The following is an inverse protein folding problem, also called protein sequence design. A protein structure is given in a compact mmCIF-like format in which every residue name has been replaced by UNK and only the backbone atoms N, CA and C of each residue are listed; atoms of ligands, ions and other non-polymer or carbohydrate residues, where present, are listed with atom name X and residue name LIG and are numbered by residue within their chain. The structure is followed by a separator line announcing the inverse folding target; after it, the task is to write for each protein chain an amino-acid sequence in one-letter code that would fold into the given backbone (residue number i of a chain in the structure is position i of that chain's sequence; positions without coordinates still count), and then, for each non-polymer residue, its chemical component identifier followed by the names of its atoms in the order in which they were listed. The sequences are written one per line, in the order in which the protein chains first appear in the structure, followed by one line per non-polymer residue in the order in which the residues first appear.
data_IF_552981099337
#
_entry.id   IF_552981099337
#
_cell.length_a   1.000
_cell.length_b   1.000
_cell.length_c   1.000
_cell.angle_alpha   90.00
_cell.angle_beta   90.00
_cell.angle_gamma   90.00
#
_symmetry.space_group_name_H-M   'P 1'
#
loop_
_entity.id
_entity.type
_entity.pdbx_description
1 polymer ?
#
# COMPACT_ATOMS: atom_id res chain seq x y z
N UNK A 1 35.30 25.08 54.85
CA UNK A 1 34.69 23.34 55.02
C UNK A 1 34.32 22.97 53.85
N UNK A 2 34.61 21.82 53.27
CA UNK A 2 34.08 20.97 52.53
C UNK A 2 32.57 20.52 52.76
N UNK A 3 31.75 20.16 52.40
CA UNK A 3 30.38 19.81 52.32
C UNK A 3 30.08 18.94 51.57
N UNK A 4 30.57 17.54 51.20
CA UNK A 4 30.29 16.63 49.70
C UNK A 4 29.00 16.21 50.63
N UNK A 5 27.75 16.61 49.57
CA UNK A 5 26.46 15.12 49.94
C UNK A 5 26.98 14.34 48.79
N UNK A 6 26.33 12.94 49.39
CA UNK A 6 26.62 11.62 48.43
C UNK A 6 25.08 11.13 48.41
N UNK A 7 24.76 11.21 47.17
CA UNK A 7 23.65 10.37 46.69
C UNK A 7 23.11 9.43 47.41
N UNK A 8 22.32 9.17 47.42
CA UNK A 8 21.87 7.61 48.17
C UNK A 8 21.32 6.89 47.23
N UNK A 9 21.51 5.48 47.28
CA UNK A 9 20.94 4.55 45.97
C UNK A 9 19.35 4.16 46.61
N UNK A 10 18.52 3.80 45.46
CA UNK A 10 17.11 2.92 45.13
C UNK A 10 16.34 3.05 45.82
N UNK A 11 15.50 4.56 44.63
CA UNK A 11 13.85 4.42 44.87
C UNK A 11 13.31 3.92 43.36
N UNK A 12 13.22 2.91 42.70
CA UNK A 12 12.53 2.52 41.54
C UNK A 12 11.21 3.26 41.68
N UNK A 13 10.60 4.18 40.73
CA UNK A 13 9.31 4.55 41.36
C UNK A 13 8.24 3.42 40.61
N UNK A 14 7.16 3.87 41.23
CA UNK A 14 6.03 2.71 40.96
C UNK A 14 5.12 2.12 39.53
N UNK A 15 6.12 2.96 39.15
CA UNK A 15 6.13 3.11 37.29
C UNK A 15 7.12 2.51 36.72
N UNK A 16 8.31 2.53 37.41
CA UNK A 16 9.44 1.73 36.93
C UNK A 16 9.46 0.09 37.30
N UNK A 17 8.50 -0.05 38.27
CA UNK A 17 7.72 -1.86 38.86
C UNK A 17 7.04 -2.25 37.89
N UNK A 18 5.99 -1.04 37.30
CA UNK A 18 4.65 -1.49 36.66
C UNK A 18 5.40 -2.00 35.34
N UNK A 19 6.21 -1.11 34.79
CA UNK A 19 7.06 -1.08 33.71
C UNK A 19 8.02 -2.47 33.47
N UNK A 20 8.24 -2.56 34.62
CA UNK A 20 9.41 -4.06 34.84
C UNK A 20 8.08 -5.35 34.81
N UNK A 21 7.55 -4.99 35.03
CA UNK A 21 6.30 -6.17 35.72
C UNK A 21 5.41 -6.39 34.35
N UNK A 22 5.30 -5.33 33.79
CA UNK A 22 4.81 -5.48 31.78
C UNK A 22 5.99 -6.06 31.30
N UNK A 23 7.34 -6.14 31.22
CA UNK A 23 8.17 -6.61 30.59
C UNK A 23 8.64 -7.86 30.73
N UNK A 24 7.54 -8.16 31.93
CA UNK A 24 7.90 -9.51 31.81
C UNK A 24 7.19 -10.50 31.91
N UNK A 25 5.56 -10.20 31.00
CA UNK A 25 4.85 -11.37 30.57
C UNK A 25 5.31 -11.40 29.46
N UNK A 26 5.92 -13.20 28.60
CA UNK A 26 6.14 -13.53 27.51
C UNK A 26 5.23 -13.11 26.49
N UNK A 27 5.38 -12.71 25.52
CA UNK A 27 4.87 -12.13 24.45
C UNK A 27 3.87 -13.29 23.64
N UNK A 28 2.82 -13.29 23.86
CA UNK A 28 2.34 -15.23 23.13
C UNK A 28 0.85 -14.29 21.72
N UNK A 29 0.68 -14.93 20.84
CA UNK A 29 -0.36 -15.04 19.84
C UNK A 29 -1.54 -14.51 20.75
N UNK A 30 -2.34 -13.48 19.98
CA UNK A 30 -3.61 -13.12 20.88
C UNK A 30 -4.54 -13.27 19.38
N UNK A 31 -5.64 -13.83 18.96
CA UNK A 31 -6.58 -14.57 18.43
C UNK A 31 -8.35 -14.64 18.82
N UNK A 32 -8.60 -13.83 17.67
CA UNK A 32 -9.66 -13.98 17.61
C UNK A 32 -11.11 -14.12 16.37
N UNK A 33 -12.13 -15.02 16.64
CA UNK A 33 -12.65 -15.34 15.86
C UNK A 33 -14.00 -15.54 16.31
N UNK A 34 -14.88 -15.08 14.68
CA UNK A 34 -16.26 -15.12 13.91
C UNK A 34 -16.36 -15.50 13.23
N UNK A 35 -17.75 -16.33 13.01
CA UNK A 35 -18.64 -16.62 11.73
C UNK A 35 -19.73 -15.55 10.70
N UNK A 36 -19.27 -15.42 9.64
CA UNK A 36 -20.14 -14.57 8.88
C UNK A 36 -20.87 -15.02 7.69
N UNK A 37 -21.28 -13.94 6.95
CA UNK A 37 -21.84 -14.77 5.39
C UNK A 37 -21.86 -13.14 5.19
N UNK A 38 -21.57 -13.49 3.44
CA UNK A 38 -21.41 -11.99 2.74
C UNK A 38 -21.90 -12.38 1.34
N UNK A 39 -22.84 -11.29 0.47
CA UNK A 39 -23.28 -11.52 -0.79
C UNK A 39 -22.08 -11.19 -2.19
N UNK A 40 -21.59 -11.97 -2.29
CA UNK A 40 -20.41 -11.59 -3.48
C UNK A 40 -21.18 -12.28 -5.15
N UNK A 41 -20.91 -11.31 -5.80
CA UNK A 41 -21.68 -11.41 -7.46
C UNK A 41 -23.00 -12.16 -7.28
N UNK A 42 -23.94 -11.64 -6.49
CA UNK A 42 -25.18 -12.23 -6.26
C UNK A 42 -25.02 -14.18 -5.36
N UNK A 43 -23.98 -14.38 -5.07
CA UNK A 43 -23.54 -15.64 -4.20
C UNK A 43 -23.73 -15.67 -2.61
N UNK A 44 -24.41 -16.28 -1.53
CA UNK A 44 -23.89 -15.89 -0.39
C UNK A 44 -22.69 -16.89 0.12
N UNK A 45 -21.67 -16.19 0.47
CA UNK A 45 -20.01 -17.01 0.80
C UNK A 45 -20.78 -16.57 2.60
N UNK A 46 -20.49 -18.02 3.26
CA UNK A 46 -20.15 -18.27 4.23
C UNK A 46 -18.74 -18.53 4.90
N UNK A 47 -18.46 -17.51 5.92
CA UNK A 47 -16.50 -17.57 6.29
C UNK A 47 -16.20 -16.86 7.84
N UNK A 48 -14.92 -17.53 8.10
CA UNK A 48 -14.58 -17.38 8.95
C UNK A 48 -13.79 -16.17 9.12
N UNK A 49 -13.56 -15.16 9.48
CA UNK A 49 -12.96 -13.91 10.35
C UNK A 49 -12.17 -14.30 11.39
N UNK A 50 -10.89 -14.24 11.17
CA UNK A 50 -9.61 -14.35 12.65
C UNK A 50 -8.99 -13.30 12.50
N UNK A 51 -9.30 -12.59 13.65
CA UNK A 51 -7.89 -11.20 14.10
C UNK A 51 -7.37 -11.77 14.77
N UNK A 52 -6.31 -10.59 14.97
CA UNK A 52 -5.45 -10.72 16.41
C UNK A 52 -4.05 -10.40 15.79
N UNK A 53 -3.24 -10.95 16.28
CA UNK A 53 -1.83 -11.04 16.41
C UNK A 53 -1.11 -12.11 16.59
N UNK A 54 0.14 -12.62 15.73
CA UNK A 54 1.51 -13.38 15.49
C UNK A 54 2.46 -12.69 16.15
N UNK A 55 3.45 -13.33 16.83
CA UNK A 55 4.42 -13.28 17.52
C UNK A 55 5.28 -13.67 16.48
N UNK A 56 6.41 -12.65 16.26
CA UNK A 56 7.83 -12.63 15.72
C UNK A 56 8.40 -13.37 16.58
N UNK A 57 9.48 -14.48 16.67
CA UNK A 57 10.45 -14.68 17.47
C UNK A 57 11.89 -14.47 16.38
N UNK A 58 13.29 -14.65 17.07
CA UNK A 58 14.43 -14.46 16.69
C UNK A 58 14.73 -16.28 16.71
N UNK A 59 15.91 -16.52 16.50
CA UNK A 59 16.41 -17.62 16.51
C UNK A 59 17.12 -18.50 17.94
N UNK A 60 17.00 -17.67 18.60
CA UNK A 60 17.17 -18.07 20.39
C UNK A 60 15.55 -18.17 21.10
N UNK A 61 14.40 -18.05 20.16
CA UNK A 61 13.04 -18.28 20.67
C UNK A 61 12.49 -17.23 21.57
N UNK A 62 13.70 -15.45 21.35
CA UNK A 62 12.98 -14.29 22.21
C UNK A 62 12.16 -14.04 20.88
N UNK A 63 11.00 -13.48 21.72
CA UNK A 63 9.99 -12.28 20.97
C UNK A 63 10.72 -11.50 20.20
N UNK A 64 10.39 -10.89 19.46
CA UNK A 64 11.00 -9.83 18.53
C UNK A 64 9.84 -8.74 18.45
N UNK A 65 8.51 -8.87 17.60
CA UNK A 65 7.55 -8.42 17.62
C UNK A 65 6.12 -9.55 17.55
N UNK A 66 5.19 -8.31 17.55
CA UNK A 66 3.85 -8.88 17.35
C UNK A 66 3.10 -7.81 16.21
N UNK A 67 2.88 -8.81 15.15
CA UNK A 67 2.38 -8.25 13.91
C UNK A 67 0.79 -8.92 14.03
N UNK A 68 -0.25 -7.31 13.77
CA UNK A 68 -1.64 -7.77 13.72
C UNK A 68 -2.11 -8.03 12.42
N UNK A 69 -3.08 -9.08 12.34
CA UNK A 69 -3.94 -9.25 10.89
C UNK A 69 -4.89 -9.12 11.12
N UNK A 70 -5.61 -9.34 9.86
CA UNK A 70 -6.96 -9.51 9.67
C UNK A 70 -7.28 -10.60 8.82
N UNK A 71 -8.26 -11.58 9.12
CA UNK A 71 -7.84 -12.69 7.73
C UNK A 71 -9.28 -13.28 7.52
N UNK A 72 -9.72 -13.52 6.40
CA UNK A 72 -11.22 -14.01 5.81
C UNK A 72 -11.03 -15.08 5.38
N UNK A 73 -11.61 -16.69 5.80
CA UNK A 73 -11.33 -17.48 5.24
C UNK A 73 -12.75 -18.18 5.05
N UNK A 74 -12.90 -18.50 3.64
CA UNK A 74 -13.82 -19.51 3.35
C UNK A 74 -14.24 -20.39 3.86
N UNK A 75 -15.48 -20.75 4.08
CA UNK A 75 -16.15 -21.96 4.99
C UNK A 75 -16.62 -22.91 4.22
N UNK A 76 -16.56 -24.15 4.29
CA UNK A 76 -16.72 -25.34 3.19
C UNK A 76 -15.85 -25.63 2.28
N UNK A 77 -14.96 -25.78 2.31
CA UNK A 77 -13.40 -25.13 0.92
C UNK A 77 -13.41 -27.30 1.29
N UNK A 78 -13.86 -27.72 0.02
CA UNK A 78 -13.47 -29.57 0.31
C UNK A 78 -11.64 -29.52 0.15
N UNK A 79 -10.96 -28.77 -0.90
CA UNK A 79 -9.65 -28.63 -0.74
C UNK A 79 -8.53 -27.81 -0.04
N UNK A 80 -8.53 -27.41 0.21
CA UNK A 80 -7.59 -26.00 1.23
C UNK A 80 -6.41 -26.14 0.16
N UNK A 81 -5.53 -26.92 -0.18
CA UNK A 81 -4.28 -27.17 -1.06
C UNK A 81 -4.70 -26.90 -2.47
N UNK A 82 -6.30 -26.71 -3.10
CA UNK A 82 -6.47 -25.20 -4.57
C UNK A 82 -6.90 -24.30 -3.86
N UNK A 83 -7.80 -23.96 -2.56
CA UNK A 83 -7.93 -22.44 -2.28
C UNK A 83 -6.68 -21.88 -2.57
N UNK A 84 -6.87 -20.78 -3.04
CA UNK A 84 -6.03 -19.70 -3.37
C UNK A 84 -5.50 -18.85 -1.92
N UNK A 85 -4.46 -18.82 -1.41
CA UNK A 85 -4.29 -17.24 -0.47
C UNK A 85 -3.44 -16.30 -0.90
N UNK A 86 -4.37 -14.70 -0.45
CA UNK A 86 -3.53 -13.59 -0.63
C UNK A 86 -3.13 -13.15 0.46
N UNK A 87 -2.42 -12.21 0.49
CA UNK A 87 -1.71 -11.77 1.48
C UNK A 87 -1.44 -10.56 1.03
N UNK A 88 -2.33 -9.19 1.63
CA UNK A 88 -2.61 -7.78 1.12
C UNK A 88 -1.92 -6.92 1.81
N UNK A 89 -1.28 -6.00 1.87
CA UNK A 89 -0.96 -4.94 2.58
C UNK A 89 -0.53 -3.56 1.87
N UNK A 90 -1.06 -2.54 2.83
CA UNK A 90 -0.78 -1.01 2.02
C UNK A 90 0.81 -0.80 2.29
N UNK A 91 0.83 0.63 1.48
CA UNK A 91 1.97 0.98 1.22
C UNK A 91 1.72 2.47 2.20
N UNK A 92 2.87 3.33 1.78
CA UNK A 92 3.13 4.36 2.63
C UNK A 92 4.16 3.85 3.68
N UNK A 93 6.06 3.84 3.81
CA UNK A 93 6.24 3.22 4.86
C UNK A 93 5.72 4.05 6.20
N UNK A 94 4.41 3.01 7.07
CA UNK A 94 4.04 3.35 8.38
C UNK A 94 2.34 3.22 7.98
N UNK A 95 1.61 2.62 6.85
CA UNK A 95 0.08 2.80 7.29
C UNK A 95 -0.33 0.98 7.78
N UNK A 96 -1.41 1.23 8.30
CA UNK A 96 -2.55 -0.07 8.58
C UNK A 96 -2.60 -0.74 6.96
N UNK A 97 -2.70 -2.24 6.76
CA UNK A 97 -3.63 -2.21 5.93
C UNK A 97 -5.42 -2.50 5.51
N UNK A 98 -5.83 -1.30 6.40
CA UNK A 98 -7.41 -0.94 6.55
C UNK A 98 -7.94 -0.51 5.14
N UNK A 99 -6.73 0.64 4.65
CA UNK A 99 -7.57 0.64 3.27
C UNK A 99 -7.26 -0.33 1.84
N UNK A 100 -6.83 -1.34 2.01
CA UNK A 100 -7.21 -2.26 1.06
C UNK A 100 -8.13 -3.41 1.53
N UNK A 101 -8.23 -3.61 3.01
CA UNK A 101 -9.10 -4.25 3.93
C UNK A 101 -10.56 -3.82 3.61
N UNK A 102 -10.86 -2.16 4.07
CA UNK A 102 -11.79 -1.64 4.30
C UNK A 102 -12.44 -0.58 2.61
N UNK A 103 -11.39 -0.74 1.99
CA UNK A 103 -12.14 0.41 0.79
C UNK A 103 -12.01 -0.64 -0.75
N UNK A 104 -11.62 -1.65 -0.52
CA UNK A 104 -11.02 -2.73 -1.46
C UNK A 104 -11.18 -3.99 -2.04
N UNK A 105 -10.84 -4.91 -0.79
CA UNK A 105 -10.95 -6.65 -0.61
C UNK A 105 -11.79 -7.17 0.04
N UNK A 106 -11.93 -6.02 1.63
CA UNK A 106 -12.69 -7.11 2.53
C UNK A 106 -13.84 -7.15 2.01
N UNK A 107 -14.84 -8.07 2.94
CA UNK A 107 -15.98 -8.88 2.57
C UNK A 107 -17.02 -7.88 2.80
N UNK A 108 -16.58 -6.48 3.86
CA UNK A 108 -17.31 -5.25 4.12
C UNK A 108 -16.42 -3.97 3.80
N UNK A 109 -16.99 -3.08 3.20
CA UNK A 109 -16.26 -1.64 2.85
C UNK A 109 -17.25 -0.62 3.75
N UNK A 110 -16.64 0.62 3.84
CA UNK A 110 -16.88 1.42 4.23
C UNK A 110 -17.58 2.10 3.16
N UNK A 111 -18.74 2.86 3.51
CA UNK A 111 -20.37 3.35 2.48
C UNK A 111 -19.58 4.93 1.60
N UNK A 112 -19.11 4.68 0.61
CA UNK A 112 -18.62 6.43 0.10
C UNK A 112 -19.61 6.67 -0.82
N UNK A 113 -19.86 7.90 -1.39
CA UNK A 113 -20.47 8.46 -2.11
C UNK A 113 -19.80 8.18 -4.08
N UNK A 114 -20.61 8.54 -4.94
CA UNK A 114 -20.19 8.17 -6.26
C UNK A 114 -18.77 8.62 -6.62
N UNK A 115 -18.62 9.45 -5.49
CA UNK A 115 -17.33 10.39 -5.68
C UNK A 115 -16.07 10.29 -4.68
N UNK A 116 -15.92 9.20 -4.10
CA UNK A 116 -15.16 8.24 -2.61
C UNK A 116 -15.27 8.92 -1.91
N UNK A 117 -15.64 9.83 -1.45
CA UNK A 117 -16.50 10.83 -0.18
C UNK A 117 -16.98 10.16 0.63
N UNK A 118 -16.72 10.38 2.35
CA UNK A 118 -17.74 9.71 3.85
C UNK A 118 -19.21 10.84 3.50
N UNK A 119 -19.98 10.00 3.18
CA UNK A 119 -21.71 10.27 4.03
C UNK A 119 -21.51 10.95 5.10
N UNK A 120 -22.59 12.20 5.31
CA UNK A 120 -22.58 12.76 6.51
C UNK A 120 -22.87 11.36 7.69
N UNK A 121 -22.87 11.65 8.93
CA UNK A 121 -22.82 10.94 10.17
C UNK A 121 -24.44 10.84 10.01
N UNK A 122 -24.50 9.20 10.43
CA UNK A 122 -23.98 7.68 11.09
C UNK A 122 -23.37 7.35 9.70
N UNK A 123 -21.72 6.86 10.09
CA UNK A 123 -21.11 6.65 9.16
C UNK A 123 -21.44 4.73 9.04
N UNK A 124 -21.64 4.26 7.98
CA UNK A 124 -21.66 2.88 7.96
C UNK A 124 -20.97 1.81 6.95
N UNK A 125 -21.29 0.49 7.71
CA UNK A 125 -20.31 -0.37 6.68
C UNK A 125 -21.43 -1.17 6.14
N UNK A 126 -21.25 -1.45 5.04
CA UNK A 126 -22.00 -2.68 4.25
C UNK A 126 -21.23 -3.37 3.36
N UNK A 127 -22.26 -4.53 2.86
CA UNK A 127 -21.37 -5.48 1.51
C UNK A 127 -20.49 -5.59 0.72
N UNK A 128 -19.52 -5.34 0.67
CA UNK A 128 -18.31 -5.33 -0.37
C UNK A 128 -18.72 -6.56 -1.63
N UNK A 129 -20.13 -6.45 -2.06
CA UNK A 129 -20.49 -7.16 -3.66
C UNK A 129 -19.29 -7.36 -4.54
N UNK A 130 -18.18 -6.66 -4.32
CA UNK A 130 -17.01 -6.86 -5.31
C UNK A 130 -15.56 -7.70 -4.51
N UNK A 131 -15.53 -7.73 -3.02
CA UNK A 131 -14.75 -8.64 -2.55
C UNK A 131 -14.24 -10.12 -3.44
N UNK A 132 -12.86 -10.20 -3.39
CA UNK A 132 -12.73 -11.12 -4.10
C UNK A 132 -12.33 -12.56 -3.31
N UNK A 133 -13.56 -12.75 -1.84
CA UNK A 133 -13.23 -13.74 -1.06
C UNK A 133 -14.07 -14.82 -1.41
N UNK A 134 -14.70 -14.42 -2.82
CA UNK A 134 -15.31 -16.06 -3.35
C UNK A 134 -14.20 -16.52 -4.27
N UNK A 135 -12.85 -15.95 -4.26
CA UNK A 135 -11.79 -17.05 -5.68
C UNK A 135 -10.72 -16.60 -4.60
N UNK A 136 -10.09 -16.19 -3.61
CA UNK A 136 -9.04 -16.30 -2.30
C UNK A 136 -9.37 -16.02 -1.22
N UNK A 137 -9.02 -16.64 -0.39
CA UNK A 137 -8.42 -16.39 1.42
C UNK A 137 -7.97 -15.37 1.50
N UNK A 138 -8.39 -14.04 2.53
CA UNK A 138 -7.38 -12.64 2.51
C UNK A 138 -6.54 -13.08 3.94
N UNK A 139 -5.89 -12.60 3.71
CA UNK A 139 -5.21 -11.97 5.15
C UNK A 139 -3.92 -10.90 5.36
N UNK A 140 -4.96 -9.73 5.55
CA UNK A 140 -4.29 -8.30 5.78
C UNK A 140 -3.29 -8.22 6.65
N UNK A 141 -2.43 -7.80 6.72
CA UNK A 141 -1.17 -7.59 7.30
C UNK A 141 -0.64 -6.37 7.94
N UNK A 142 -0.80 -5.71 9.06
CA UNK A 142 0.17 -4.69 9.17
C UNK A 142 1.37 -4.76 9.67
N UNK A 143 2.29 -3.99 8.87
CA UNK A 143 3.60 -4.04 9.15
C UNK A 143 4.24 -4.25 10.49
N UNK A 144 5.26 -4.32 11.48
CA UNK A 144 5.37 -3.84 12.41
C UNK A 144 5.56 -1.96 12.52
N UNK A 145 5.00 -1.51 13.79
CA UNK A 145 4.55 -0.29 14.00
C UNK A 145 3.61 0.44 13.20
N UNK A 146 2.42 -0.27 12.24
CA UNK A 146 1.79 0.15 11.66
C UNK A 146 0.47 -0.59 12.08
N UNK A 147 -0.97 0.06 12.23
CA UNK A 147 -2.24 -0.28 13.05
C UNK A 147 -1.54 -0.74 14.50
N UNK A 148 -2.24 -2.04 15.02
CA UNK A 148 -2.19 -2.42 15.77
C UNK A 148 -0.47 -3.37 15.97
N UNK A 149 0.07 -3.29 15.47
CA UNK A 149 1.71 -3.82 15.36
C UNK A 149 2.45 -3.37 15.77
N UNK A 150 3.29 -3.98 17.29
CA UNK A 150 4.15 -3.15 17.82
C UNK A 150 5.47 -4.34 18.28
N UNK A 151 6.56 -3.27 18.09
CA UNK A 151 8.45 -4.36 18.70
C UNK A 151 7.58 -4.87 20.31
N UNK A 152 8.25 -5.99 20.45
CA UNK A 152 7.90 -6.71 21.40
C UNK A 152 8.81 -5.56 22.79
N UNK A 153 8.43 -5.91 24.22
CA UNK A 153 9.23 -5.12 25.25
C UNK A 153 10.88 -5.05 25.05
N UNK A 154 11.26 -3.86 25.14
CA UNK A 154 12.49 -4.16 25.12
C UNK A 154 13.34 -4.39 23.83
N UNK A 155 12.75 -4.10 22.83
CA UNK A 155 13.14 -4.25 21.16
C UNK A 155 12.79 -3.04 20.45
N UNK A 156 13.69 -2.57 20.07
CA UNK A 156 13.73 -1.06 19.40
C UNK A 156 12.79 -0.98 17.95
N UNK A 157 12.18 -0.17 17.20
CA UNK A 157 11.06 0.16 16.50
C UNK A 157 12.05 -0.31 15.21
N UNK A 158 12.78 0.81 15.25
CA UNK A 158 13.70 0.96 14.32
C UNK A 158 14.16 0.03 13.58
N UNK A 159 14.62 -1.22 14.32
CA UNK A 159 15.15 -2.68 13.84
C UNK A 159 14.17 -3.28 13.14
N UNK A 160 12.81 -2.92 12.71
CA UNK A 160 12.16 -3.03 11.72
C UNK A 160 11.69 -2.51 10.68
N UNK A 161 12.54 -1.07 10.43
CA UNK A 161 12.34 -0.32 9.63
C UNK A 161 13.82 -0.32 8.60
N UNK A 162 13.42 -0.22 6.89
CA UNK A 162 14.06 -0.11 6.26
C UNK A 162 13.95 -1.02 5.17
N UNK A 163 14.69 -1.08 4.27
CA UNK A 163 13.63 -2.10 3.10
C UNK A 163 13.57 -3.55 3.07
N UNK A 164 14.86 -3.90 3.70
CA UNK A 164 15.23 -5.28 3.54
C UNK A 164 14.05 -5.89 5.01
N UNK A 165 14.63 -5.27 6.33
CA UNK A 165 14.03 -5.29 7.30
C UNK A 165 12.43 -5.23 7.89
N UNK A 166 11.89 -4.62 7.21
CA UNK A 166 10.66 -4.70 6.38
C UNK A 166 9.94 -6.28 5.36
N UNK A 167 11.19 -6.51 4.94
CA UNK A 167 10.98 -7.84 3.77
C UNK A 167 10.84 -8.82 4.61
N UNK A 168 12.10 -9.07 5.74
CA UNK A 168 12.17 -9.76 6.73
C UNK A 168 11.23 -10.46 7.72
N UNK A 169 10.45 -9.05 8.20
CA UNK A 169 9.70 -9.51 9.25
C UNK A 169 7.86 -9.79 8.40
N UNK A 170 7.71 -9.19 7.41
CA UNK A 170 6.78 -9.11 6.38
C UNK A 170 6.64 -10.66 6.17
N UNK A 171 7.37 -11.31 5.76
CA UNK A 171 8.11 -12.78 4.88
C UNK A 171 8.25 -13.47 6.39
N UNK A 172 9.08 -13.39 7.49
CA UNK A 172 8.18 -13.97 8.45
C UNK A 172 6.71 -14.59 8.89
N UNK A 173 6.26 -13.55 8.72
CA UNK A 173 4.75 -13.47 9.37
C UNK A 173 4.03 -14.42 7.97
N UNK A 174 4.19 -14.08 7.11
CA UNK A 174 3.87 -15.21 5.87
C UNK A 174 3.68 -16.22 5.80
N UNK A 175 5.61 -16.89 6.24
CA UNK A 175 5.52 -18.37 6.25
C UNK A 175 4.56 -18.88 7.63
N UNK A 176 4.73 -18.45 8.66
CA UNK A 176 4.46 -18.48 10.11
C UNK A 176 3.21 -18.83 9.90
N UNK A 177 2.57 -17.73 9.47
CA UNK A 177 0.49 -17.98 9.18
C UNK A 177 0.88 -19.14 8.13
N UNK A 178 1.30 -19.42 7.31
CA UNK A 178 0.82 -20.39 6.00
C UNK A 178 1.40 -21.57 6.89
N UNK A 179 2.45 -21.67 7.69
CA UNK A 179 2.31 -22.66 8.50
C UNK A 179 1.51 -23.80 9.37
N UNK A 180 1.08 -22.22 10.05
CA UNK A 180 0.31 -22.77 11.37
C UNK A 180 -1.28 -22.80 10.85
N UNK A 181 -2.12 -22.23 9.89
CA UNK A 181 -2.98 -22.49 8.72
C UNK A 181 -2.83 -23.40 7.75
N UNK A 182 -1.69 -24.20 7.56
CA UNK A 182 -1.42 -25.16 6.81
C UNK A 182 -1.76 -25.02 5.18
N UNK A 183 -1.55 -23.86 4.79
CA UNK A 183 -1.66 -23.51 3.65
C UNK A 183 -0.17 -23.47 2.62
N UNK A 184 0.48 -24.45 2.64
CA UNK A 184 1.80 -24.83 2.24
C UNK A 184 1.22 -25.22 0.60
N UNK A 185 0.54 -25.89 0.13
CA UNK A 185 -0.25 -26.42 -0.98
C UNK A 185 -1.24 -25.15 -1.69
N UNK A 186 -1.48 -24.33 -0.78
CA UNK A 186 -2.34 -23.64 -1.83
C UNK A 186 -1.79 -22.37 -2.82
N UNK A 187 -2.41 -22.18 -3.65
CA UNK A 187 -1.87 -20.96 -4.28
C UNK A 187 -1.19 -19.87 -3.76
N UNK A 188 -0.14 -19.11 -3.96
CA UNK A 188 0.02 -18.03 -3.09
C UNK A 188 0.45 -16.99 -3.84
N UNK A 189 -0.52 -15.37 -3.53
CA UNK A 189 -0.32 -14.46 -3.95
C UNK A 189 -0.14 -13.36 -3.04
N UNK A 190 0.45 -12.14 -3.53
CA UNK A 190 0.64 -11.13 -3.02
C UNK A 190 -0.11 -9.75 -3.69
N UNK A 191 -0.49 -8.65 -2.42
CA UNK A 191 -1.21 -7.87 -3.33
C UNK A 191 -0.79 -6.58 -2.33
N UNK A 192 -0.21 -5.72 -3.07
CA UNK A 192 0.30 -4.35 -2.28
C UNK A 192 -0.43 -3.10 -3.15
N UNK A 193 -0.62 -2.01 -2.41
CA UNK A 193 -0.60 -0.54 -2.90
C UNK A 193 0.34 -0.03 -2.44
N UNK A 194 0.74 0.68 -3.46
CA UNK A 194 1.76 2.07 -3.14
C UNK A 194 3.32 1.68 -2.64
N UNK A 195 3.98 1.89 -1.67
CA UNK A 195 4.67 1.18 -1.16
C UNK A 195 5.01 0.20 -0.88
N UNK A 196 3.98 -0.79 -1.17
CA UNK A 196 3.42 -2.16 -0.83
C UNK A 196 3.99 -2.78 -2.38
N UNK A 197 3.71 -2.36 -2.95
CA UNK A 197 4.62 -2.47 -4.41
C UNK A 197 6.05 -2.72 -4.50
N UNK A 198 6.60 -1.78 -3.67
CA UNK A 198 8.43 -2.47 -3.51
C UNK A 198 8.25 -3.12 -2.69
N UNK A 199 7.66 -3.57 -1.58
CA UNK A 199 7.53 -4.64 -0.73
C UNK A 199 7.33 -5.96 -1.21
N UNK A 200 6.00 -6.04 -2.31
CA UNK A 200 5.56 -7.04 -3.05
C UNK A 200 7.74 -7.86 -3.68
N UNK A 201 7.38 -6.73 -4.61
CA UNK A 201 8.65 -7.15 -4.98
C UNK A 201 10.02 -7.53 -4.71
N UNK A 202 10.12 -7.24 -3.33
CA UNK A 202 11.29 -7.60 -2.86
C UNK A 202 10.88 -9.24 -1.90
N UNK A 203 9.57 -9.26 -1.41
CA UNK A 203 9.36 -10.34 -0.79
C UNK A 203 9.06 -11.81 -1.78
N UNK A 204 8.96 -11.40 -3.25
CA UNK A 204 8.89 -12.41 -3.98
C UNK A 204 10.20 -13.27 -4.06
N UNK A 205 11.41 -12.46 -3.99
CA UNK A 205 12.54 -13.24 -3.96
C UNK A 205 12.52 -13.76 -2.41
N UNK A 206 12.54 -12.71 -1.72
CA UNK A 206 12.85 -13.20 -0.10
C UNK A 206 12.27 -14.59 0.51
N UNK A 207 10.81 -14.66 -0.08
CA UNK A 207 9.78 -16.07 0.18
C UNK A 207 10.63 -17.14 -0.58
N UNK A 208 10.85 -16.68 -1.81
CA UNK A 208 11.51 -18.16 -2.94
C UNK A 208 13.01 -18.45 -2.46
N UNK A 209 13.89 -17.63 -2.06
CA UNK A 209 15.30 -17.62 -1.90
C UNK A 209 15.78 -17.90 0.10
N UNK A 210 14.83 -17.47 0.95
CA UNK A 210 14.90 -18.11 2.21
C UNK A 210 14.12 -18.93 3.00
N UNK A 211 12.84 -18.87 2.31
CA UNK A 211 11.78 -19.96 2.49
C UNK A 211 11.29 -21.01 1.59
N UNK A 212 12.05 -21.01 0.29
CA UNK A 212 11.66 -21.96 -0.64
C UNK A 212 9.48 -21.88 -0.55
N UNK A 213 9.36 -20.58 -0.33
CA UNK A 213 7.91 -20.16 -0.68
C UNK A 213 7.87 -19.47 -2.43
N UNK A 214 6.99 -20.40 -3.31
CA UNK A 214 6.89 -19.57 -4.41
C UNK A 214 5.59 -19.08 -4.44
N UNK A 215 5.10 -17.94 -5.33
CA UNK A 215 4.11 -17.41 -5.37
C UNK A 215 3.74 -17.42 -6.96
N UNK A 216 2.29 -17.48 -6.58
CA UNK A 216 1.18 -17.72 -8.01
C UNK A 216 1.33 -16.73 -8.98
N UNK A 217 1.65 -15.35 -8.33
CA UNK A 217 1.15 -13.82 -8.79
C UNK A 217 1.18 -12.77 -7.70
N UNK A 218 1.29 -11.52 -8.33
CA UNK A 218 1.55 -10.08 -7.38
C UNK A 218 0.57 -9.71 -8.15
N UNK A 219 -0.36 -8.73 -6.95
CA UNK A 219 -1.10 -7.82 -7.45
C UNK A 219 -0.02 -6.33 -7.20
N UNK A 220 -0.54 -5.55 -8.10
CA UNK A 220 0.37 -4.60 -7.73
C UNK A 220 -1.00 -3.05 -8.03
N UNK A 221 -1.14 -2.77 -7.03
CA UNK A 221 -2.29 -1.59 -6.90
C UNK A 221 -1.19 -0.24 -6.70
N UNK A 222 -1.84 0.82 -7.73
CA UNK A 222 -0.96 2.32 -7.48
C UNK A 222 0.75 2.07 -7.57
N UNK A 223 1.20 1.52 -8.44
CA UNK A 223 2.84 1.28 -8.36
C UNK A 223 3.84 1.92 -8.08
N UNK A 224 4.91 1.58 -6.93
CA UNK A 224 6.09 2.69 -6.91
C UNK A 224 6.91 1.58 -7.10
N UNK A 225 7.83 1.36 -7.83
CA UNK A 225 8.55 0.68 -8.11
C UNK A 225 10.14 1.38 -8.68
N UNK A 226 10.25 2.23 -9.00
CA UNK A 226 11.15 3.27 -8.92
C UNK A 226 10.65 4.67 -8.60
N UNK A 227 11.33 5.06 -7.61
CA UNK A 227 10.91 6.28 -6.83
C UNK A 227 10.99 7.49 -8.10
N UNK A 228 12.06 7.48 -8.55
CA UNK A 228 12.15 8.75 -9.55
C UNK A 228 10.99 9.13 -10.55
N UNK A 229 10.02 7.87 -10.67
CA UNK A 229 9.13 8.33 -11.20
C UNK A 229 7.99 9.00 -10.68
N UNK A 230 8.25 9.31 -9.21
CA UNK A 230 7.36 9.97 -8.80
C UNK A 230 7.56 11.09 -8.11
N UNK A 231 8.60 11.62 -8.26
CA UNK A 231 9.98 12.27 -7.20
C UNK A 231 10.07 14.03 -7.94
N UNK A 232 9.20 14.94 -8.29
CA UNK A 232 9.18 15.59 -9.39
C UNK A 232 10.30 16.99 -9.06
N UNK A 233 11.47 16.47 -8.18
CA UNK A 233 12.37 17.59 -7.46
C UNK A 233 12.77 18.30 -9.28
N UNK A 234 13.97 19.27 -8.88
CA UNK A 234 14.16 19.83 -9.63
C UNK A 234 15.62 18.68 -10.57
N UNK A 235 15.84 18.88 -11.89
CA UNK A 235 16.76 17.70 -12.30
C UNK A 235 16.10 16.30 -12.61
N UNK A 236 14.95 16.51 -12.69
CA UNK A 236 13.93 14.85 -12.50
C UNK A 236 12.85 15.15 -13.26
N UNK A 237 12.99 15.23 -14.79
CA UNK A 237 12.25 15.26 -15.50
C UNK A 237 10.84 14.18 -16.10
N UNK A 238 11.13 13.08 -15.65
CA UNK A 238 10.33 12.01 -15.51
C UNK A 238 9.08 11.56 -15.43
N UNK A 239 8.67 12.07 -14.31
CA UNK A 239 7.14 12.79 -13.01
C UNK A 239 6.12 13.21 -14.23
N UNK A 240 7.15 14.39 -14.92
CA UNK A 240 6.30 15.34 -15.86
C UNK A 240 5.49 14.64 -17.23
N UNK A 241 6.54 13.91 -17.69
CA UNK A 241 6.30 12.89 -18.86
C UNK A 241 5.34 11.91 -18.13
N UNK A 242 5.73 11.21 -17.27
CA UNK A 242 4.83 10.25 -16.70
C UNK A 242 3.35 10.20 -16.31
N UNK A 243 2.85 11.46 -16.01
CA UNK A 243 1.80 12.08 -15.61
C UNK A 243 0.90 12.35 -16.21
N UNK A 244 1.57 12.77 -17.13
CA UNK A 244 0.79 13.95 -18.54
C UNK A 244 -0.48 12.85 -18.84
N UNK A 245 -0.02 12.22 -19.10
CA UNK A 245 -1.53 10.79 -19.82
C UNK A 245 -2.80 10.95 -18.53
N UNK A 246 -2.32 10.57 -16.89
CA UNK A 246 -3.17 11.08 -15.86
C UNK A 246 -4.12 12.47 -16.15
N UNK A 247 -2.96 13.08 -15.95
CA UNK A 247 -3.71 14.75 -16.40
C UNK A 247 -5.07 14.90 -16.91
N UNK A 248 -4.60 14.16 -18.57
CA UNK A 248 -5.40 14.19 -19.85
C UNK A 248 -6.65 13.31 -19.04
N UNK A 249 -6.77 12.18 -18.48
CA UNK A 249 -7.45 11.53 -18.15
C UNK A 249 -8.55 12.20 -17.14
N UNK A 250 -8.08 13.28 -16.48
CA UNK A 250 -8.48 13.94 -15.41
C UNK A 250 -9.73 15.01 -16.39
N UNK A 251 -9.15 15.54 -17.51
CA UNK A 251 -9.36 16.78 -17.67
C UNK A 251 -10.43 16.13 -19.16
N UNK A 252 -10.16 14.66 -19.30
CA UNK A 252 -10.89 14.84 -20.17
C UNK A 252 -12.44 14.16 -19.16
N UNK A 253 -12.37 13.34 -18.48
CA UNK A 253 -13.21 12.94 -17.10
C UNK A 253 -13.95 14.38 -16.89
N UNK A 254 -13.59 15.56 -16.13
CA UNK A 254 -14.71 16.99 -15.95
C UNK A 254 -15.00 17.32 -17.35
N UNK A 255 -14.63 17.21 -19.01
CA UNK A 255 -15.31 17.70 -19.55
C UNK A 255 -14.42 19.13 -19.69
N UNK A 256 -12.79 18.95 -19.74
CA UNK A 256 -12.27 20.40 -19.79
C UNK A 256 -11.31 20.71 -20.81
N UNK A 257 -11.16 19.44 -21.56
CA UNK A 257 -10.54 19.31 -22.77
C UNK A 257 -11.24 20.21 -23.99
N UNK A 258 -10.74 20.28 -25.35
CA UNK A 258 -11.34 21.20 -26.32
C UNK A 258 -11.94 20.34 -27.14
N UNK A 259 -13.24 20.59 -27.49
CA UNK A 259 -14.08 20.11 -28.15
C UNK A 259 -13.77 18.79 -29.34
N UNK A 260 -12.53 18.75 -29.72
CA UNK A 260 -12.38 17.50 -30.50
C UNK A 260 -11.51 16.82 -30.13
N UNK A 261 -11.10 16.47 -28.96
CA UNK A 261 -10.63 15.68 -27.88
C UNK A 261 -11.37 15.17 -27.03
N UNK A 262 -12.51 16.01 -26.36
CA UNK A 262 -13.84 15.97 -26.06
C UNK A 262 -14.72 14.98 -26.42
N UNK A 263 -14.82 14.68 -27.64
CA UNK A 263 -15.71 14.07 -28.41
C UNK A 263 -15.16 12.64 -28.93
N UNK A 264 -13.92 12.17 -28.60
CA UNK A 264 -13.00 11.14 -28.86
C UNK A 264 -13.74 9.93 -27.49
N UNK A 265 -13.47 8.82 -27.84
CA UNK A 265 -12.99 8.11 -26.58
C UNK A 265 -11.79 8.20 -25.71
N UNK A 266 -12.05 7.93 -24.65
CA UNK A 266 -10.68 7.80 -23.43
C UNK A 266 -9.20 7.19 -24.07
N UNK A 267 -9.39 6.14 -24.49
CA UNK A 267 -8.56 5.35 -24.77
C UNK A 267 -7.95 5.63 -26.15
N UNK A 268 -8.81 6.31 -26.93
CA UNK A 268 -8.01 7.18 -28.00
C UNK A 268 -7.23 8.72 -28.00
N UNK A 269 -7.54 9.36 -26.90
CA UNK A 269 -7.10 10.68 -26.19
C UNK A 269 -5.90 10.02 -25.83
N UNK A 270 -6.31 9.25 -25.17
CA UNK A 270 -4.71 8.63 -23.88
C UNK A 270 -3.76 7.91 -25.04
N UNK A 271 -4.21 7.22 -25.75
CA UNK A 271 -3.24 6.88 -26.86
C UNK A 271 -2.40 8.00 -27.90
N UNK A 272 -3.47 9.15 -27.94
CA UNK A 272 -1.73 10.47 -28.37
C UNK A 272 -1.46 10.81 -27.76
N UNK A 273 -2.17 10.96 -26.37
CA UNK A 273 -1.10 12.05 -25.18
C UNK A 273 0.23 10.78 -25.20
N UNK A 274 -0.16 10.02 -24.77
CA UNK A 274 0.83 8.43 -24.33
C UNK A 274 1.96 8.91 -25.17
N UNK A 275 1.88 9.10 -26.87
CA UNK A 275 2.83 8.88 -27.99
C UNK A 275 3.38 10.42 -28.06
N UNK A 276 2.61 11.41 -27.87
CA UNK A 276 3.10 13.15 -27.58
C UNK A 276 4.21 13.08 -25.86
N UNK A 277 3.80 12.23 -24.85
CA UNK A 277 4.51 12.12 -24.11
C UNK A 277 6.03 11.71 -24.09
N UNK A 278 5.70 10.70 -24.76
CA UNK A 278 6.81 9.88 -24.81
C UNK A 278 8.26 9.88 -26.17
N UNK A 279 7.84 11.12 -26.80
CA UNK A 279 8.31 11.45 -27.91
C UNK A 279 8.66 13.07 -28.01
N UNK A 280 7.74 13.86 -27.97
CA UNK A 280 7.92 15.30 -28.59
C UNK A 280 8.05 16.57 -26.85
N UNK A 281 7.47 15.88 -26.27
CA UNK A 281 7.52 16.27 -24.71
C UNK A 281 8.35 15.99 -24.32
N UNK A 282 8.85 14.68 -23.96
CA UNK A 282 10.73 14.27 -23.62
C UNK A 282 11.32 14.46 -24.27
N UNK A 283 11.38 15.50 -25.17
CA UNK A 283 12.20 15.79 -26.48
C UNK A 283 12.52 17.29 -26.22
N UNK A 284 11.25 18.11 -25.65
CA UNK A 284 11.18 19.08 -25.51
C UNK A 284 11.75 19.46 -24.19
N UNK A 285 11.50 18.80 -22.90
CA UNK A 285 12.23 18.81 -21.65
C UNK A 285 13.79 18.53 -21.93
N UNK A 286 14.19 17.74 -22.63
CA UNK A 286 15.78 17.50 -23.09
C UNK A 286 16.21 18.41 -23.40
N UNK A 287 15.80 18.95 -24.43
CA UNK A 287 16.98 20.23 -24.99
C UNK A 287 16.64 21.63 -24.02
N UNK A 288 15.80 21.32 -23.07
CA UNK A 288 15.79 22.53 -22.17
C UNK A 288 15.94 24.22 -22.54
N UNK A 289 17.32 24.69 -22.04
CA UNK A 289 17.57 26.02 -22.56
C UNK A 289 17.01 26.15 -24.60
N UNK A 290 17.44 24.40 -24.59
CA UNK A 290 18.25 25.07 -25.98
C UNK A 290 16.86 24.72 -27.34
N UNK A 291 15.63 24.39 -26.22
CA UNK A 291 14.46 24.66 -27.01
C UNK A 291 14.16 25.77 -28.07
N UNK A 292 13.98 25.91 -29.37
CA UNK A 292 13.76 27.49 -29.84
C UNK A 292 12.14 27.65 -29.79
N UNK A 293 12.26 29.20 -29.73
CA UNK A 293 10.51 29.61 -29.56
C UNK A 293 9.81 29.48 -30.21
N UNK A 294 9.50 28.59 -31.58
CA UNK A 294 8.51 28.03 -32.20
C UNK A 294 8.38 26.79 -31.82
N UNK A 295 9.61 25.80 -31.59
CA UNK A 295 8.88 24.51 -30.77
C UNK A 295 8.87 24.55 -29.59
N UNK A 296 8.92 25.68 -28.67
CA UNK A 296 8.04 25.56 -27.34
C UNK A 296 6.91 26.16 -27.43
N UNK A 297 6.82 27.40 -27.92
CA UNK A 297 5.31 27.28 -28.13
C UNK A 297 4.13 26.14 -28.87
N UNK A 298 4.76 25.18 -29.53
CA UNK A 298 3.91 24.05 -30.24
C UNK A 298 3.95 23.03 -29.09
N UNK A 299 4.61 22.99 -27.97
CA UNK A 299 4.68 22.32 -27.04
C UNK A 299 3.59 22.97 -25.86
N UNK A 300 3.55 23.82 -25.41
CA UNK A 300 2.69 25.10 -25.19
C UNK A 300 0.96 24.34 -25.30
N UNK A 301 0.94 24.90 -26.41
CA UNK A 301 -0.46 24.68 -26.69
C UNK A 301 -0.66 23.19 -26.81
N UNK A 302 0.01 22.10 -26.85
CA UNK A 302 -0.13 20.63 -27.28
C UNK A 302 -0.43 20.50 -25.46
N UNK A 303 0.59 20.92 -24.38
CA UNK A 303 0.34 20.44 -23.26
C UNK A 303 -0.95 20.95 -22.60
N UNK A 304 -1.60 22.08 -23.03
CA UNK A 304 -2.22 23.23 -22.81
C UNK A 304 -4.00 22.62 -23.33
N UNK A 305 -3.98 21.90 -24.44
CA UNK A 305 -5.17 21.43 -25.03
C UNK A 305 -4.90 19.90 -24.16
N UNK A 306 -3.92 18.65 -24.09
CA UNK A 306 -4.24 17.65 -23.03
C UNK A 306 -4.66 17.78 -21.59
N UNK A 307 -4.30 18.68 -21.18
CA UNK A 307 -4.48 19.48 -19.99
C UNK A 307 -5.93 19.86 -19.36
N UNK A 308 -5.82 21.03 -20.44
CA UNK A 308 -7.31 21.80 -20.03
C UNK A 308 -6.79 23.26 -19.58
N UNK A 309 -5.20 23.43 -19.31
CA UNK A 309 -4.83 23.85 -18.30
C UNK A 309 -4.44 25.40 -19.55
N UNK A 310 -4.43 26.51 -19.01
CA UNK A 310 -3.88 27.78 -19.62
C UNK A 310 -2.53 27.52 -19.94
N UNK A 311 -2.36 28.42 -21.29
CA UNK A 311 -0.79 28.41 -22.02
C UNK A 311 0.05 29.19 -21.32
N UNK A 312 -0.61 30.63 -20.48
CA UNK A 312 -0.27 31.14 -19.72
C UNK A 312 0.42 30.51 -18.76
N UNK A 313 -0.27 29.46 -17.86
CA UNK A 313 0.17 28.59 -16.89
C UNK A 313 1.03 27.53 -16.68
N UNK A 314 0.99 27.02 -18.29
CA UNK A 314 2.07 26.19 -19.00
C UNK A 314 3.40 26.60 -19.07
N UNK A 315 3.72 27.73 -19.97
CA UNK A 315 4.69 28.75 -20.15
C UNK A 315 5.47 29.02 -18.52
N UNK A 316 4.80 29.60 -17.70
CA UNK A 316 5.13 29.99 -16.48
C UNK A 316 5.87 29.06 -15.52
N UNK A 317 5.37 27.70 -15.89
CA UNK A 317 5.89 26.47 -14.99
C UNK A 317 7.14 25.98 -15.89
N UNK A 318 7.41 26.60 -17.32
CA UNK A 318 8.61 26.11 -18.01
C UNK A 318 8.20 24.57 -18.55
N UNK A 319 7.29 24.18 -19.12
CA UNK A 319 6.62 23.13 -19.29
C UNK A 319 6.39 21.59 -18.39
N UNK A 320 6.21 22.52 -17.27
CA UNK A 320 6.46 21.30 -16.05
C UNK A 320 5.51 21.80 -14.49
N UNK A 321 4.08 21.32 -15.31
CA UNK A 321 2.66 21.66 -14.49
C UNK A 321 2.61 20.74 -13.49
N UNK A 322 2.99 22.37 -12.44
CA UNK A 322 3.43 21.95 -10.92
C UNK A 322 1.76 21.76 -9.99
N UNK A 323 1.61 20.31 -9.44
CA UNK A 323 0.54 19.70 -8.80
C UNK A 323 0.16 19.99 -7.64
N UNK A 324 1.31 20.60 -6.87
CA UNK A 324 1.64 20.77 -5.47
C UNK A 324 1.55 22.07 -4.95
N UNK A 325 0.69 23.10 -4.56
CA UNK A 325 0.13 24.10 -4.22
C UNK A 325 0.46 24.24 -2.53
#
# INVERSE_FOLDING_TARGET
MSITETPSPNGASKEDAVAKEEAKKELTDQLVETTHAVSIGGQQIDYTATTGTIVLKDEEDKAKASLFFTAYTRNGVADVGQRPITFAFNGGPGSSSVWLHMGVLGPQRVMMDDEGNAPPPPYQLVDNEYSILDKTDLVFIDPVSTGYSRPAPGEEAKQFHGLDKDIESVGAFIRLYTTRYKRWASPKFLIGESYGTTRSAGLAGHLQERHGMYLNGIMLVSSILNFQTARFNVGNDLPYILFLPTYTATAWYHGLLRKKLQKQTLRAVLDEVEAFATNEYTLALMKGAKLGDEERAQIVDKLAQYTGLSADYVERTNLRIAIHR
#
